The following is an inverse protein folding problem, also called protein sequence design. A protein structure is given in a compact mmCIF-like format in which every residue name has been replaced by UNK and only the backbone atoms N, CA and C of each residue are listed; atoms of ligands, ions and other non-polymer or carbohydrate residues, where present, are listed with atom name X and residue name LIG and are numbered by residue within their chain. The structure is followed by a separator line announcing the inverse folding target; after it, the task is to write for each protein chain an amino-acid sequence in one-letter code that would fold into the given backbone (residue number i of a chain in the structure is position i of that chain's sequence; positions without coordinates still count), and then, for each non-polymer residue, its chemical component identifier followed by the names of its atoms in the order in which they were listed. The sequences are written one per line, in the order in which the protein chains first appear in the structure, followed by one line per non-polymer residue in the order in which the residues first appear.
data_IF_328851374155
#
_entry.id   IF_328851374155
#
_cell.length_a   1.000
_cell.length_b   1.000
_cell.length_c   1.000
_cell.angle_alpha   90.00
_cell.angle_beta   90.00
_cell.angle_gamma   90.00
#
_symmetry.space_group_name_H-M   'P 1'
#
loop_
_entity.id
_entity.type
_entity.pdbx_description
1 polymer ?
#
# COMPACT_ATOMS: atom_id res chain seq x y z
N UNK A 1 7.27 -39.98 12.56
CA UNK A 1 6.49 -38.72 12.19
C UNK A 1 7.38 -38.25 13.01
N UNK A 2 8.20 -36.88 12.54
CA UNK A 2 9.01 -36.15 13.11
C UNK A 2 8.59 -34.57 13.05
N UNK A 3 8.23 -33.58 14.06
CA UNK A 3 8.22 -32.60 14.08
C UNK A 3 8.82 -31.70 13.44
N UNK A 4 8.40 -30.37 12.93
CA UNK A 4 9.24 -29.50 12.21
C UNK A 4 9.88 -28.37 13.26
N UNK A 5 10.87 -27.88 12.92
CA UNK A 5 11.16 -27.02 13.77
C UNK A 5 10.95 -25.71 14.24
N UNK A 6 10.61 -25.02 15.10
CA UNK A 6 10.89 -23.58 15.81
C UNK A 6 11.93 -22.89 14.58
N UNK A 7 11.14 -22.04 13.52
CA UNK A 7 12.44 -21.03 13.52
C UNK A 7 11.65 -19.44 12.88
N UNK A 8 12.39 -18.88 14.12
CA UNK A 8 12.60 -17.09 13.31
C UNK A 8 10.83 -16.78 13.78
N UNK A 9 10.29 -16.55 15.09
CA UNK A 9 9.85 -15.41 15.54
C UNK A 9 9.95 -14.13 15.83
N UNK A 10 11.28 -13.67 15.48
CA UNK A 10 12.36 -12.62 16.18
C UNK A 10 12.00 -11.41 14.41
N UNK A 11 12.40 -11.66 13.80
CA UNK A 11 12.34 -11.26 12.43
C UNK A 11 11.03 -10.77 12.00
N UNK A 12 10.03 -11.71 12.29
CA UNK A 12 8.74 -10.86 11.40
C UNK A 12 8.06 -10.41 12.87
N UNK A 13 8.55 -10.24 14.27
CA UNK A 13 8.37 -9.27 15.34
C UNK A 13 8.50 -7.91 14.94
N UNK A 14 9.81 -8.12 14.49
CA UNK A 14 10.20 -6.38 14.47
C UNK A 14 10.15 -5.31 13.08
N UNK A 15 9.22 -6.07 12.10
CA UNK A 15 8.67 -5.78 10.87
C UNK A 15 7.02 -5.48 11.28
N UNK A 16 6.49 -6.25 12.10
CA UNK A 16 5.35 -5.89 12.69
C UNK A 16 5.28 -3.71 13.11
N UNK A 17 6.16 -4.27 14.47
CA UNK A 17 6.18 -2.81 15.20
C UNK A 17 6.93 -1.54 14.21
N UNK A 18 7.69 -1.61 12.74
CA UNK A 18 7.45 -0.66 12.23
C UNK A 18 6.09 0.54 11.40
N UNK A 19 5.04 -1.07 11.40
CA UNK A 19 4.10 -0.30 10.60
C UNK A 19 2.76 0.38 11.87
N UNK A 20 3.30 0.48 13.16
CA UNK A 20 2.16 0.86 13.74
C UNK A 20 2.51 2.32 14.11
N UNK A 21 3.22 3.06 13.20
CA UNK A 21 3.44 4.45 13.08
C UNK A 21 2.39 5.57 11.75
N UNK A 22 1.34 4.51 10.81
CA UNK A 22 0.57 4.89 9.78
C UNK A 22 -0.79 4.96 10.18
N UNK A 23 -1.51 4.60 11.46
CA UNK A 23 -2.73 4.60 11.33
C UNK A 23 -3.03 6.05 12.68
N UNK A 24 -2.29 6.84 13.25
CA UNK A 24 -2.44 7.63 13.66
C UNK A 24 -1.92 9.08 13.51
N UNK A 25 -2.05 9.57 12.50
CA UNK A 25 -1.85 10.81 12.03
C UNK A 25 -2.55 12.06 12.78
N UNK A 26 -2.96 12.21 13.71
CA UNK A 26 -3.63 13.46 14.91
C UNK A 26 -2.72 13.89 15.90
N UNK A 27 -1.63 15.02 16.09
CA UNK A 27 -1.42 16.11 17.05
C UNK A 27 -0.60 15.48 18.34
N UNK A 28 0.05 14.89 18.40
CA UNK A 28 0.88 15.63 19.66
C UNK A 28 2.32 15.18 19.47
N UNK A 29 3.22 16.32 19.16
CA UNK A 29 4.57 16.67 19.48
C UNK A 29 5.83 15.91 20.10
N UNK A 30 6.57 15.84 19.48
CA UNK A 30 8.04 15.13 19.35
C UNK A 30 8.55 15.57 21.13
N UNK A 31 9.22 14.55 21.38
CA UNK A 31 10.59 14.06 21.82
C UNK A 31 10.72 13.34 22.36
N UNK A 32 11.93 12.31 21.75
CA UNK A 32 12.25 11.20 22.07
C UNK A 32 14.00 11.12 22.05
N UNK A 33 14.82 11.17 23.18
CA UNK A 33 16.00 10.72 23.19
C UNK A 33 16.17 9.44 23.47
N UNK A 34 16.63 8.61 22.95
CA UNK A 34 17.00 7.35 23.37
C UNK A 34 17.94 7.40 23.98
N UNK A 35 18.19 6.33 24.76
CA UNK A 35 18.60 5.87 25.97
C UNK A 35 17.49 5.44 27.19
N UNK A 36 17.49 4.02 27.61
CA UNK A 36 16.92 3.40 28.34
C UNK A 36 15.30 3.07 28.23
N UNK A 37 14.87 2.14 27.61
CA UNK A 37 13.58 1.71 26.75
C UNK A 37 12.78 1.25 27.79
N UNK A 38 13.00 0.30 29.13
CA UNK A 38 12.48 -0.33 30.25
C UNK A 38 12.33 0.46 31.12
N UNK A 39 12.81 1.44 31.81
CA UNK A 39 12.32 2.40 32.67
C UNK A 39 11.53 3.42 32.25
N UNK A 40 11.23 3.26 30.89
CA UNK A 40 10.51 4.78 30.00
C UNK A 40 9.19 4.15 30.27
N UNK A 41 8.90 2.46 29.69
CA UNK A 41 7.66 1.78 29.65
C UNK A 41 6.98 1.95 31.13
N UNK A 42 7.39 1.47 32.11
CA UNK A 42 6.65 1.35 32.96
C UNK A 42 6.39 2.84 34.07
N UNK A 43 7.20 3.77 33.50
CA UNK A 43 6.75 5.39 33.48
C UNK A 43 5.28 5.80 32.97
N UNK A 44 5.78 5.51 31.86
CA UNK A 44 4.24 5.99 30.63
C UNK A 44 2.77 5.23 31.13
N UNK A 45 3.14 4.06 31.38
CA UNK A 45 2.27 3.17 31.67
C UNK A 45 1.56 3.76 33.12
N UNK A 46 2.24 3.72 34.35
CA UNK A 46 1.87 4.66 35.46
C UNK A 46 0.87 5.96 35.22
N UNK A 47 1.97 6.34 34.29
CA UNK A 47 1.47 7.76 33.80
C UNK A 47 -0.07 7.59 33.69
N UNK A 48 -0.49 7.09 32.21
CA UNK A 48 -1.55 6.83 32.09
C UNK A 48 -2.48 6.42 33.16
N UNK A 49 -2.32 5.44 33.77
CA UNK A 49 -3.13 4.56 35.13
C UNK A 49 -3.27 5.63 36.12
N UNK A 50 -2.38 6.97 36.35
CA UNK A 50 -2.68 7.79 37.31
C UNK A 50 -3.70 8.65 36.75
N UNK A 51 -3.25 9.13 35.43
CA UNK A 51 -4.43 9.65 34.62
C UNK A 51 -5.73 9.59 34.94
N UNK A 52 -5.92 8.34 34.20
CA UNK A 52 -7.46 7.22 34.40
C UNK A 52 -7.84 7.38 35.84
N UNK A 53 -7.53 7.20 37.09
CA UNK A 53 -7.66 7.25 38.16
C UNK A 53 -7.98 8.59 38.59
N UNK A 54 -7.22 9.86 38.47
CA UNK A 54 -7.24 11.19 38.32
C UNK A 54 -9.08 11.11 38.17
N UNK A 55 -9.02 11.38 36.45
CA UNK A 55 -10.57 11.10 35.63
C UNK A 55 -11.44 10.59 36.46
N UNK A 56 -11.25 9.53 36.68
CA UNK A 56 -12.18 8.45 36.84
C UNK A 56 -12.79 8.81 38.72
N UNK A 57 -12.27 9.78 39.44
CA UNK A 57 -12.07 9.90 40.69
C UNK A 57 -12.98 11.53 40.45
N UNK A 58 -13.06 12.32 39.14
CA UNK A 58 -13.08 13.85 39.24
C UNK A 58 -14.23 13.98 38.48
N UNK A 59 -14.42 13.23 37.24
CA UNK A 59 -15.36 12.94 35.73
C UNK A 59 -16.81 11.85 36.59
N UNK A 60 -17.44 11.77 35.36
CA UNK A 60 -18.41 10.96 35.21
C UNK A 60 -17.96 9.45 34.92
N UNK A 61 -18.30 8.46 34.87
CA UNK A 61 -17.80 6.74 34.55
C UNK A 61 -17.52 6.73 32.68
N UNK A 62 -18.02 7.88 32.30
CA UNK A 62 -18.43 8.00 30.73
C UNK A 62 -17.84 9.21 30.22
N UNK A 63 -16.76 9.98 30.96
CA UNK A 63 -16.19 11.28 30.59
C UNK A 63 -15.42 11.41 29.12
N UNK A 64 -15.63 12.10 28.22
CA UNK A 64 -15.06 11.68 26.88
C UNK A 64 -13.47 11.71 26.94
N UNK A 65 -12.77 12.49 28.19
CA UNK A 65 -11.50 11.89 28.15
C UNK A 65 -10.90 11.23 28.69
N UNK A 66 -11.98 10.45 29.47
CA UNK A 66 -11.57 8.99 29.65
C UNK A 66 -11.24 7.82 28.24
N UNK A 67 -11.91 8.08 27.21
CA UNK A 67 -12.46 7.55 25.96
C UNK A 67 -10.25 7.62 25.22
N UNK A 68 -9.51 8.89 25.30
CA UNK A 68 -8.60 8.90 24.82
C UNK A 68 -6.99 8.49 26.17
N UNK A 69 -7.83 8.37 27.32
CA UNK A 69 -6.49 8.03 28.12
C UNK A 69 -6.86 6.37 27.58
N UNK A 70 -8.09 5.44 28.10
CA UNK A 70 -8.12 4.21 27.63
C UNK A 70 -7.38 3.91 26.18
N UNK A 71 -7.39 5.00 24.93
CA UNK A 71 -7.15 4.46 23.68
C UNK A 71 -5.01 4.35 24.02
N UNK A 72 -4.64 5.79 24.47
CA UNK A 72 -3.28 5.86 24.87
C UNK A 72 -2.57 4.69 25.74
N UNK A 73 -3.38 4.67 26.76
CA UNK A 73 -3.10 3.30 27.73
C UNK A 73 -3.06 1.63 27.12
N UNK A 74 -4.07 1.58 25.79
CA UNK A 74 -4.17 0.42 25.34
C UNK A 74 -2.62 0.21 23.80
N UNK A 75 -2.31 1.28 23.64
CA UNK A 75 -1.13 1.22 23.08
C UNK A 75 0.17 1.48 23.33
N UNK A 76 -0.07 1.42 24.21
CA UNK A 76 1.43 1.54 25.71
C UNK A 76 1.34 0.22 25.87
N UNK A 77 -0.07 -0.46 26.59
CA UNK A 77 0.36 -2.12 26.98
C UNK A 77 0.29 -2.90 25.35
N UNK A 78 0.19 -2.08 24.28
CA UNK A 78 0.47 -2.96 22.95
C UNK A 78 2.10 -3.48 22.76
N UNK A 79 2.96 -1.89 23.20
CA UNK A 79 4.27 -1.73 22.89
C UNK A 79 4.58 -2.78 24.09
N UNK A 80 4.02 -2.86 25.31
CA UNK A 80 4.88 -3.52 26.23
C UNK A 80 4.35 -4.98 26.04
N UNK A 81 4.00 -5.47 25.02
CA UNK A 81 3.38 -6.99 24.99
C UNK A 81 2.41 -7.14 26.00
N UNK A 82 1.78 -6.43 26.38
CA UNK A 82 0.41 -6.59 27.64
C UNK A 82 -0.91 -6.90 26.54
N UNK A 83 -0.96 -7.82 25.92
CA UNK A 83 -2.05 -7.75 24.93
C UNK A 83 -3.70 -8.19 25.51
N UNK A 84 -3.38 -8.63 26.93
CA UNK A 84 -4.79 -9.08 27.59
C UNK A 84 -5.05 -7.63 27.70
N UNK A 85 -3.85 -6.49 28.57
CA UNK A 85 -4.54 -5.55 29.43
C UNK A 85 -4.94 -4.00 28.05
N UNK A 86 -4.22 -4.41 26.75
CA UNK A 86 -4.28 -3.39 25.90
C UNK A 86 -6.04 -3.55 25.25
N UNK A 87 -6.35 -5.18 25.26
CA UNK A 87 -7.14 -5.27 24.77
C UNK A 87 -8.87 -4.61 25.46
N UNK A 88 -8.33 -4.96 26.54
CA UNK A 88 -9.17 -3.86 27.99
C UNK A 88 -9.56 -3.18 27.96
N UNK A 89 -8.45 -1.95 28.03
CA UNK A 89 -8.13 -0.74 27.66
C UNK A 89 -8.88 -0.06 26.44
N UNK A 90 -8.27 -0.79 25.57
CA UNK A 90 -9.44 -0.76 24.36
C UNK A 90 -10.74 -0.77 23.90
N UNK A 91 -10.94 -1.71 24.50
CA UNK A 91 -12.89 -2.02 24.44
C UNK A 91 -13.36 -1.24 25.26
N UNK A 92 -12.91 -0.73 26.67
CA UNK A 92 -13.18 0.02 27.67
C UNK A 92 -13.68 1.38 27.07
N UNK A 93 -12.12 2.48 26.02
CA UNK A 93 -12.22 3.68 25.56
C UNK A 93 -13.27 3.53 24.30
N UNK A 94 -13.58 2.59 23.63
CA UNK A 94 -14.56 2.63 22.54
C UNK A 94 -15.60 2.60 23.55
N UNK A 95 -16.40 1.96 24.55
CA UNK A 95 -17.39 1.98 25.04
C UNK A 95 -18.04 3.49 25.43
N UNK A 96 -17.01 3.49 25.62
CA UNK A 96 -17.21 5.37 26.61
C UNK A 96 -17.56 6.07 24.96
N UNK A 97 -17.09 6.11 23.85
CA UNK A 97 -17.29 6.42 22.77
C UNK A 97 -18.89 5.88 22.47
N UNK A 98 -19.17 4.82 22.55
CA UNK A 98 -20.50 4.65 22.42
C UNK A 98 -21.65 5.05 23.15
N UNK A 99 -21.30 5.45 23.99
CA UNK A 99 -22.47 5.88 25.37
C UNK A 99 -22.43 6.98 25.34
N UNK A 100 -21.46 7.90 24.78
CA UNK A 100 -21.17 9.73 24.33
C UNK A 100 -22.37 9.96 23.22
N UNK A 101 -21.52 8.97 22.00
CA UNK A 101 -22.06 9.20 20.96
C UNK A 101 -22.85 8.00 19.77
N UNK A 102 -23.30 7.17 20.92
CA UNK A 102 -24.39 6.14 19.96
C UNK A 102 -23.70 4.90 19.01
N UNK A 103 -23.88 3.93 19.01
CA UNK A 103 -23.39 2.68 18.78
C UNK A 103 -22.63 2.85 17.13
N UNK A 104 -23.22 3.80 16.91
CA UNK A 104 -22.87 4.00 15.09
C UNK A 104 -21.96 5.06 14.99
N UNK A 105 -21.58 5.75 16.14
CA UNK A 105 -20.80 6.29 16.07
C UNK A 105 -19.46 6.03 15.18
N UNK A 106 -18.88 6.96 14.47
CA UNK A 106 -17.67 7.30 13.70
C UNK A 106 -16.81 6.83 14.50
N UNK A 107 -16.45 7.90 15.48
CA UNK A 107 -15.52 8.09 16.62
C UNK A 107 -14.94 6.63 17.11
N UNK A 108 -15.85 5.62 16.73
CA UNK A 108 -15.44 4.25 17.43
C UNK A 108 -14.07 4.30 16.51
N UNK A 109 -13.84 4.06 14.97
CA UNK A 109 -12.98 4.01 14.11
C UNK A 109 -11.34 3.94 14.76
N UNK A 110 -10.93 4.90 15.47
CA UNK A 110 -9.05 4.62 15.71
C UNK A 110 -9.46 3.41 17.08
N UNK A 111 -10.71 2.99 17.38
CA UNK A 111 -10.66 1.46 18.51
C UNK A 111 -10.35 0.57 17.86
N UNK A 112 -11.18 0.68 17.07
CA UNK A 112 -11.31 -0.74 15.29
C UNK A 112 -10.23 -0.84 14.94
N UNK A 113 -9.68 -0.01 14.41
CA UNK A 113 -8.23 -0.30 14.27
C UNK A 113 -7.16 -0.82 14.80
N UNK A 114 -6.75 -0.65 16.31
CA UNK A 114 -6.26 -0.76 17.04
C UNK A 114 -6.31 -2.28 17.64
N UNK A 115 -7.38 -2.26 17.82
CA UNK A 115 -8.25 -3.92 18.14
C UNK A 115 -7.61 -4.75 16.22
N UNK A 116 -7.79 -4.77 15.90
CA UNK A 116 -7.70 -5.25 14.02
C UNK A 116 -6.21 -5.68 14.28
N UNK A 117 -5.52 -4.57 14.76
CA UNK A 117 -3.62 -4.78 14.81
C UNK A 117 -3.50 -5.68 16.28
N UNK A 118 -3.75 -5.67 17.13
CA UNK A 118 -3.83 -6.61 18.32
C UNK A 118 -4.52 -7.82 17.75
N UNK A 119 -5.62 -8.00 17.65
CA UNK A 119 -5.61 -8.99 17.04
C UNK A 119 -4.86 -9.87 16.15
N UNK A 120 -4.85 -9.54 15.16
CA UNK A 120 -3.34 -9.69 13.78
C UNK A 120 -2.43 -10.05 14.63
N UNK A 121 -1.94 -9.45 15.80
CA UNK A 121 -0.74 -9.81 16.66
C UNK A 121 -0.84 -11.39 17.56
N UNK A 122 -2.02 -11.56 18.02
CA UNK A 122 -2.10 -12.52 18.43
C UNK A 122 -3.33 -13.78 17.43
N UNK A 123 -2.69 -13.67 15.92
CA UNK A 123 -3.09 -14.39 14.71
C UNK A 123 -4.78 -14.44 14.69
N UNK A 124 -5.93 -13.67 15.44
CA UNK A 124 -6.99 -13.76 15.45
C UNK A 124 -7.23 -12.77 14.06
N UNK A 125 -6.87 -13.76 12.86
CA UNK A 125 -7.53 -12.84 11.63
C UNK A 125 -8.71 -12.84 11.39
N UNK A 126 -10.13 -13.55 12.20
CA UNK A 126 -11.49 -13.31 11.48
C UNK A 126 -12.12 -12.02 12.13
N UNK A 127 -10.96 -11.99 13.91
CA UNK A 127 -11.49 -10.49 14.73
C UNK A 127 -10.95 -9.49 13.88
N UNK A 128 -10.23 -9.98 13.48
CA UNK A 128 -9.03 -8.21 12.85
C UNK A 128 -9.96 -7.99 11.33
N UNK A 129 -10.44 -8.88 10.81
CA UNK A 129 -11.22 -8.76 9.57
C UNK A 129 -12.77 -8.17 9.47
N UNK A 130 -12.91 -8.52 11.13
CA UNK A 130 -14.79 -8.14 11.32
C UNK A 130 -14.42 -6.72 11.66
N UNK A 131 -13.59 -6.28 12.37
CA UNK A 131 -13.33 -5.16 12.47
C UNK A 131 -13.29 -4.13 11.69
N UNK A 132 -12.32 -4.17 10.26
CA UNK A 132 -12.66 -3.77 9.39
C UNK A 132 -13.59 -3.51 8.58
N UNK A 133 -14.88 -4.70 8.48
CA UNK A 133 -16.09 -4.63 8.04
C UNK A 133 -16.98 -3.71 8.89
N UNK A 134 -16.30 -3.54 10.54
CA UNK A 134 -17.04 -2.70 11.32
C UNK A 134 -16.93 -1.20 10.80
N UNK A 135 -15.34 -0.95 10.54
CA UNK A 135 -15.13 0.70 10.14
C UNK A 135 -15.65 0.68 8.98
N UNK A 136 -15.94 -0.03 7.86
CA UNK A 136 -16.63 0.12 7.04
C UNK A 136 -17.98 0.25 6.92
N UNK A 137 -19.07 -0.38 8.26
CA UNK A 137 -20.47 -0.60 7.87
C UNK A 137 -20.72 1.20 8.70
N UNK A 138 -19.63 1.82 9.24
CA UNK A 138 -19.86 3.07 10.56
C UNK A 138 -19.45 4.16 9.39
N UNK A 139 -18.41 3.97 8.51
CA UNK A 139 -18.26 4.97 7.46
C UNK A 139 -19.64 4.93 6.26
N UNK A 140 -19.73 4.09 6.08
CA UNK A 140 -21.88 3.71 5.14
C UNK A 140 -22.62 4.07 6.07
N UNK A 141 -22.76 4.30 7.42
CA UNK A 141 -24.16 4.26 7.96
C UNK A 141 -23.84 5.88 8.03
N UNK A 142 -22.82 6.29 8.43
CA UNK A 142 -22.74 7.98 8.79
C UNK A 142 -22.11 8.86 7.38
N UNK A 143 -22.03 7.98 6.52
CA UNK A 143 -21.99 9.17 5.17
C UNK A 143 -22.95 8.90 4.02
N UNK A 144 -23.36 7.80 3.67
CA UNK A 144 -23.57 6.99 2.68
C UNK A 144 -22.95 6.02 1.55
N UNK A 145 -23.10 5.10 1.09
CA UNK A 145 -22.36 4.18 0.15
C UNK A 145 -21.55 4.75 -0.98
N UNK A 146 -21.93 6.16 -1.11
CA UNK A 146 -21.88 6.80 -2.63
C UNK A 146 -21.18 7.76 -2.27
N UNK A 147 -21.37 8.65 -1.35
CA UNK A 147 -20.65 9.90 -0.51
C UNK A 147 -19.18 9.64 -0.36
N UNK A 148 -18.47 10.99 -1.45
CA UNK A 148 -17.15 10.82 -1.36
C UNK A 148 -16.45 11.34 -0.13
N UNK A 149 -16.62 11.18 0.89
CA UNK A 149 -16.86 11.32 2.32
C UNK A 149 -15.92 9.85 2.75
N UNK A 150 -16.80 8.80 2.54
CA UNK A 150 -16.30 7.53 2.78
C UNK A 150 -15.12 7.22 2.60
N UNK A 151 -14.69 7.91 1.00
CA UNK A 151 -13.36 7.56 0.53
C UNK A 151 -12.27 7.75 1.91
N UNK A 152 -12.61 8.57 2.54
CA UNK A 152 -11.01 8.63 3.52
C UNK A 152 -11.21 7.15 4.25
N UNK A 153 -12.58 6.30 4.97
CA UNK A 153 -12.71 5.84 5.40
C UNK A 153 -12.07 4.07 5.05
N UNK A 154 -12.52 4.15 3.81
CA UNK A 154 -12.14 3.22 2.68
C UNK A 154 -10.44 3.52 2.31
N UNK A 155 -9.99 4.06 2.25
CA UNK A 155 -8.63 4.88 2.33
C UNK A 155 -7.66 4.03 3.55
N UNK A 156 -8.08 4.16 4.52
CA UNK A 156 -7.35 3.34 6.18
C UNK A 156 -8.12 2.46 6.14
N UNK A 157 -8.96 1.37 5.60
CA UNK A 157 -9.03 0.02 5.52
C UNK A 157 -8.11 -0.20 4.28
N UNK A 158 -8.17 -0.29 3.30
CA UNK A 158 -7.23 -0.02 2.22
C UNK A 158 -5.38 -0.74 2.41
N UNK A 159 -5.10 0.59 2.97
CA UNK A 159 -3.73 0.90 2.90
C UNK A 159 -3.62 -0.35 4.60
N UNK A 160 -4.53 -0.35 5.68
CA UNK A 160 -4.47 -1.80 7.01
C UNK A 160 -3.77 -2.77 5.82
N UNK A 161 -4.87 -3.16 4.91
CA UNK A 161 -4.95 -4.39 4.19
C UNK A 161 -3.51 -4.81 3.46
N UNK A 162 -3.54 -3.84 2.94
CA UNK A 162 -1.68 -3.55 1.90
C UNK A 162 -0.79 -3.71 2.74
N UNK A 163 -0.78 -3.27 3.76
CA UNK A 163 0.39 -3.36 4.91
C UNK A 163 0.53 -4.63 5.34
N UNK A 164 -0.47 -5.21 6.29
CA UNK A 164 -0.76 -6.93 6.20
C UNK A 164 -0.28 -7.81 5.48
N UNK A 165 -0.37 -7.42 3.86
CA UNK A 165 -0.39 -8.52 2.69
C UNK A 165 1.93 -8.00 2.58
N UNK A 166 2.23 -6.90 2.77
CA UNK A 166 3.50 -6.37 2.53
C UNK A 166 4.59 -7.35 3.42
N UNK A 167 3.70 -7.36 5.22
CA UNK A 167 4.29 -8.10 5.96
C UNK A 167 4.59 -9.32 5.78
N UNK A 168 3.08 -9.93 4.73
CA UNK A 168 3.10 -11.71 4.69
C UNK A 168 3.07 -11.74 3.41
N UNK A 169 3.61 -11.75 2.39
CA UNK A 169 3.17 -12.17 1.05
C UNK A 169 2.76 -13.31 0.57
N UNK A 170 3.10 -14.14 1.34
CA UNK A 170 3.00 -15.84 0.77
C UNK A 170 1.30 -15.87 0.84
N UNK A 171 1.12 -17.18 0.80
CA UNK A 171 -0.55 -17.95 1.12
C UNK A 171 -1.11 -17.45 2.34
N UNK A 172 -0.58 -16.78 3.19
CA UNK A 172 -1.15 -16.08 4.69
C UNK A 172 -1.47 -14.61 4.14
N UNK A 173 -1.35 -13.88 3.35
CA UNK A 173 -1.23 -12.83 3.04
C UNK A 173 -2.72 -12.75 1.44
N UNK A 174 -3.50 -13.60 1.32
CA UNK A 174 -4.53 -13.94 0.59
C UNK A 174 -5.73 -13.25 0.85
N UNK A 175 -6.14 -13.43 1.75
CA UNK A 175 -7.28 -13.00 2.70
C UNK A 175 -7.60 -11.13 2.55
N UNK A 176 -5.99 -10.41 3.11
CA UNK A 176 -5.90 -9.35 3.02
C UNK A 176 -5.64 -8.37 1.33
N UNK A 177 -5.34 -9.42 0.25
CA UNK A 177 -5.41 -9.17 -1.10
C UNK A 177 -6.41 -8.91 -1.42
N UNK A 178 -7.36 -10.22 -1.27
CA UNK A 178 -8.90 -10.35 -1.56
C UNK A 178 -9.72 -8.66 -0.94
N UNK A 179 -9.63 -8.76 0.40
CA UNK A 179 -10.07 -7.25 1.06
C UNK A 179 -9.24 -6.09 0.41
N UNK A 180 -8.20 -6.00 0.05
CA UNK A 180 -7.54 -5.06 -0.94
C UNK A 180 -8.47 -4.67 -2.03
N UNK A 181 -8.71 -5.84 -2.77
CA UNK A 181 -9.72 -5.60 -3.94
C UNK A 181 -10.79 -4.95 -4.08
N UNK A 182 -11.37 -5.44 -2.90
CA UNK A 182 -13.03 -5.72 -2.68
C UNK A 182 -13.29 -3.99 -2.14
N UNK A 183 -12.52 -3.52 -1.56
CA UNK A 183 -12.31 -2.03 -1.20
C UNK A 183 -11.90 -1.14 -2.27
N UNK A 184 -10.93 -1.35 -2.91
CA UNK A 184 -10.85 -0.57 -4.45
C UNK A 184 -12.19 -1.01 -5.75
N UNK A 185 -12.38 -1.76 -5.21
CA UNK A 185 -14.38 -1.94 -6.12
C UNK A 185 -14.90 -0.94 -5.51
N UNK A 186 -15.02 -0.97 -3.90
CA UNK A 186 -15.94 0.09 -3.52
C UNK A 186 -15.52 1.37 -3.91
N UNK A 187 -14.37 2.33 -3.76
CA UNK A 187 -13.45 3.07 -4.23
C UNK A 187 -14.85 3.50 -5.75
N UNK A 188 -14.09 2.51 -6.43
CA UNK A 188 -14.11 2.97 -7.71
C UNK A 188 -15.94 3.17 -7.85
N UNK A 189 -16.36 2.71 -7.72
CA UNK A 189 -17.96 2.98 -7.39
C UNK A 189 -18.36 4.67 -7.15
N UNK A 190 -17.55 4.90 -5.82
CA UNK A 190 -17.98 6.47 -5.31
C UNK A 190 -17.22 7.35 -6.04
N UNK A 191 -15.96 7.26 -6.66
CA UNK A 191 -15.04 7.85 -7.76
C UNK A 191 -16.12 8.59 -9.04
N UNK A 192 -16.68 7.16 -9.48
CA UNK A 192 -17.19 7.14 -10.83
C UNK A 192 -18.29 8.00 -10.70
N UNK A 193 -19.40 8.26 -9.35
CA UNK A 193 -20.73 8.22 -9.40
C UNK A 193 -20.38 9.26 -8.80
N UNK A 194 -19.69 10.02 -7.87
CA UNK A 194 -19.61 11.20 -6.87
C UNK A 194 -18.65 12.10 -7.21
N UNK A 195 -17.68 11.82 -8.00
CA UNK A 195 -16.23 12.82 -8.18
C UNK A 195 -16.17 13.10 -9.50
N UNK A 196 -16.48 14.51 -9.74
CA UNK A 196 -16.33 14.72 -11.80
C UNK A 196 -14.96 14.63 -11.90
N UNK A 197 -14.61 13.97 -13.02
CA UNK A 197 -13.33 13.51 -13.91
C UNK A 197 -12.45 14.76 -13.98
N UNK A 198 -12.98 15.55 -13.78
CA UNK A 198 -12.06 16.89 -13.86
C UNK A 198 -11.53 17.43 -12.29
N UNK A 199 -11.98 16.80 -11.28
CA UNK A 199 -11.60 17.38 -9.98
C UNK A 199 -10.27 17.24 -9.74
N UNK A 200 -9.77 18.19 -8.92
CA UNK A 200 -8.37 18.04 -8.75
C UNK A 200 -7.60 16.38 -8.16
N UNK A 201 -8.74 16.17 -7.19
CA UNK A 201 -8.15 14.82 -6.39
C UNK A 201 -8.80 13.46 -7.06
N UNK A 202 -9.26 13.73 -8.53
CA UNK A 202 -9.61 12.30 -8.96
C UNK A 202 -8.51 11.68 -9.47
N UNK A 203 -7.42 11.96 -10.03
CA UNK A 203 -5.83 11.27 -10.93
C UNK A 203 -5.51 10.50 -9.73
N UNK A 204 -5.32 11.03 -8.13
CA UNK A 204 -4.80 10.47 -7.08
C UNK A 204 -5.41 9.16 -6.96
N UNK A 205 -6.65 8.42 -6.67
CA UNK A 205 -7.54 7.99 -6.52
C UNK A 205 -7.38 6.75 -7.78
N UNK A 206 -7.16 7.44 -9.17
CA UNK A 206 -7.47 6.60 -10.07
C UNK A 206 -5.85 5.57 -9.92
N UNK A 207 -5.20 6.48 -9.98
CA UNK A 207 -3.68 5.58 -9.56
C UNK A 207 -3.82 4.78 -8.56
N UNK A 208 -4.47 4.65 -6.96
CA UNK A 208 -4.48 4.15 -6.15
C UNK A 208 -5.12 3.02 -6.47
N UNK A 209 -6.42 2.97 -7.45
CA UNK A 209 -6.66 1.31 -7.87
C UNK A 209 -5.90 1.12 -9.03
N UNK A 210 -5.26 1.73 -9.95
CA UNK A 210 -4.37 0.81 -10.59
C UNK A 210 -3.29 0.08 -10.04
N UNK A 211 -2.95 0.53 -8.30
CA UNK A 211 -1.96 0.20 -8.04
C UNK A 211 -2.18 -1.69 -7.11
N UNK A 212 -3.41 -1.23 -6.50
CA UNK A 212 -4.35 -2.37 -6.24
C UNK A 212 -4.66 -3.33 -6.94
N UNK A 213 -4.43 -3.06 -8.51
CA UNK A 213 -4.76 -4.24 -9.43
C UNK A 213 -3.35 -4.67 -9.76
N UNK A 214 -2.36 -4.09 -10.05
CA UNK A 214 -0.93 -4.38 -10.09
C UNK A 214 -0.37 -5.26 -8.94
N UNK A 215 -1.35 -5.15 -7.41
CA UNK A 215 -0.75 -5.81 -6.77
C UNK A 215 -1.60 -7.36 -6.72
N UNK A 216 -2.64 -7.33 -7.10
CA UNK A 216 -3.34 -8.59 -6.86
C UNK A 216 -3.06 -8.96 -8.00
N UNK A 217 -3.21 -8.44 -9.48
CA UNK A 217 -2.84 -9.65 -10.53
C UNK A 217 -0.85 -10.15 -10.37
N UNK A 218 0.14 -9.32 -9.87
CA UNK A 218 1.21 -9.97 -9.41
C UNK A 218 0.81 -11.19 -8.74
N UNK A 219 0.20 -11.10 -7.41
CA UNK A 219 0.24 -12.16 -6.68
C UNK A 219 -0.73 -13.73 -7.17
N UNK A 220 -1.26 -12.97 -8.07
CA UNK A 220 -2.01 -14.32 -8.89
C UNK A 220 -1.27 -14.90 -9.50
N UNK A 221 -0.36 -14.54 -10.41
CA UNK A 221 0.93 -14.91 -11.22
C UNK A 221 1.91 -15.13 -10.68
N UNK A 222 2.18 -15.38 -9.06
CA UNK A 222 2.53 -16.15 -8.37
C UNK A 222 2.59 -17.20 -7.89
N UNK A 223 1.33 -16.98 -6.95
CA UNK A 223 0.76 -17.65 -6.19
C UNK A 223 -0.89 -18.56 -7.06
N UNK A 224 -1.11 -18.17 -7.72
CA UNK A 224 -2.62 -18.92 -8.20
C UNK A 224 -3.75 -17.91 -8.27
N UNK A 225 -4.56 -18.75 -8.35
CA UNK A 225 -6.15 -17.96 -8.20
C UNK A 225 -6.50 -18.02 -7.07
N UNK A 226 -6.90 -16.97 -6.57
CA UNK A 226 -8.07 -17.13 -4.77
C UNK A 226 -8.77 -18.11 -5.47
N UNK A 227 -8.63 -19.61 -4.50
CA UNK A 227 -9.73 -20.47 -4.79
C UNK A 227 -10.96 -20.27 -4.39
N UNK A 228 -11.79 -19.85 -4.49
CA UNK A 228 -13.82 -19.80 -4.26
C UNK A 228 -14.12 -18.44 -4.04
N UNK A 229 -15.33 -18.16 -4.33
CA UNK A 229 -16.57 -17.89 -4.88
C UNK A 229 -16.46 -16.33 -6.04
N UNK A 230 -16.27 -17.24 -7.19
CA UNK A 230 -16.76 -16.38 -8.19
C UNK A 230 -17.13 -17.81 -9.69
N UNK A 231 -18.57 -17.94 -9.37
CA UNK A 231 -19.12 -19.06 -10.45
C UNK A 231 -18.49 -19.01 -11.70
N UNK A 232 -17.41 -19.58 -11.56
CA UNK A 232 -17.22 -19.88 -13.28
C UNK A 232 -18.11 -20.80 -13.83
N UNK A 233 -19.27 -20.43 -14.91
CA UNK A 233 -19.67 -20.98 -15.88
C UNK A 233 -18.50 -21.98 -16.90
N UNK A 234 -18.23 -23.26 -16.18
CA UNK A 234 -17.22 -24.29 -17.27
C UNK A 234 -18.21 -24.15 -18.38
N UNK A 235 -17.49 -23.45 -19.59
CA UNK A 235 -18.10 -24.23 -20.95
C UNK A 235 -16.53 -24.88 -21.19
N UNK A 236 -16.75 -25.95 -20.93
CA UNK A 236 -15.61 -26.82 -21.62
C UNK A 236 -14.66 -26.21 -22.29
N UNK A 237 -13.21 -26.77 -21.76
CA UNK A 237 -12.15 -26.68 -22.82
C UNK A 237 -10.92 -27.30 -21.90
N UNK A 238 -10.20 -28.52 -22.22
CA UNK A 238 -9.17 -28.84 -21.98
C UNK A 238 -8.45 -27.84 -23.64
N UNK A 239 -7.44 -27.03 -22.43
CA UNK A 239 -6.29 -26.28 -23.24
C UNK A 239 -5.54 -25.96 -22.33
N UNK A 240 -4.81 -27.22 -21.97
CA UNK A 240 -3.42 -26.42 -21.61
C UNK A 240 -2.68 -25.55 -22.43
N UNK A 241 -3.27 -24.33 -22.30
CA UNK A 241 -2.47 -22.84 -23.55
C UNK A 241 -1.73 -22.23 -22.15
N UNK A 242 -0.88 -21.77 -22.41
CA UNK A 242 0.26 -20.63 -22.00
C UNK A 242 -0.39 -19.21 -21.34
N UNK A 243 -2.03 -19.07 -21.50
CA UNK A 243 -2.47 -18.11 -21.25
C UNK A 243 -2.72 -17.48 -19.54
N UNK A 244 -2.51 -16.27 -19.67
CA UNK A 244 -2.79 -15.88 -18.40
C UNK A 244 -4.25 -16.45 -17.94
N UNK A 245 -4.18 -16.70 -17.10
CA UNK A 245 -5.51 -16.95 -16.00
C UNK A 245 -7.07 -16.34 -16.48
N UNK A 246 -7.71 -16.10 -16.74
CA UNK A 246 -9.26 -15.88 -16.47
C UNK A 246 -8.81 -14.36 -15.44
N UNK A 247 -8.82 -14.53 -14.48
CA UNK A 247 -8.86 -13.82 -13.51
C UNK A 247 -7.29 -12.41 -13.42
N UNK A 248 -6.66 -12.81 -14.23
CA UNK A 248 -5.24 -12.21 -14.52
C UNK A 248 -5.58 -11.33 -15.78
N UNK A 249 -6.42 -11.30 -16.76
CA UNK A 249 -6.92 -10.58 -17.44
C UNK A 249 -7.71 -9.66 -17.24
N UNK A 250 -8.58 -10.15 -15.80
CA UNK A 250 -9.70 -9.11 -15.09
C UNK A 250 -8.47 -7.83 -14.27
N UNK A 251 -7.80 -8.31 -13.95
CA UNK A 251 -6.79 -7.45 -12.67
C UNK A 251 -6.42 -6.53 -14.10
N UNK A 252 -5.90 -7.07 -14.75
CA UNK A 252 -5.51 -6.06 -16.23
C UNK A 252 -5.68 -5.21 -16.67
N UNK A 253 -7.47 -5.41 -16.98
CA UNK A 253 -8.01 -5.00 -17.21
C UNK A 253 -8.54 -3.71 -16.22
N UNK A 254 -9.17 -4.06 -15.32
CA UNK A 254 -9.57 -2.60 -14.21
C UNK A 254 -8.39 -2.02 -14.26
N UNK A 255 -7.43 -2.24 -13.56
CA UNK A 255 -5.61 -1.13 -13.82
C UNK A 255 -5.34 -0.44 -14.63
N UNK A 256 -5.61 -1.27 -15.98
CA UNK A 256 -5.83 -0.05 -17.76
C UNK A 256 -6.53 0.69 -17.38
N UNK A 257 -7.91 0.33 -17.05
CA UNK A 257 -9.39 1.18 -16.92
C UNK A 257 -8.95 2.30 -16.18
N UNK A 258 -8.64 1.98 -14.87
CA UNK A 258 -8.05 3.00 -14.01
C UNK A 258 -6.83 4.05 -14.41
N UNK A 259 -5.90 3.46 -14.97
CA UNK A 259 -4.84 4.38 -15.61
C UNK A 259 -5.59 5.15 -16.81
N UNK A 260 -5.83 4.58 -17.84
CA UNK A 260 -6.92 5.74 -18.45
C UNK A 260 -7.71 6.74 -18.07
N UNK A 261 -8.16 6.51 -17.28
CA UNK A 261 -9.49 7.48 -16.30
C UNK A 261 -8.28 8.44 -15.65
N UNK A 262 -7.43 8.03 -15.31
CA UNK A 262 -6.20 8.96 -14.47
C UNK A 262 -5.81 9.69 -15.63
N UNK A 263 -5.54 9.36 -17.01
CA UNK A 263 -4.99 10.36 -18.05
C UNK A 263 -6.33 11.19 -18.18
N UNK A 264 -7.60 10.82 -18.44
CA UNK A 264 -8.58 11.17 -18.99
C UNK A 264 -8.85 12.61 -18.11
N UNK A 265 -8.78 12.33 -16.16
CA UNK A 265 -9.04 13.17 -15.31
C UNK A 265 -8.06 14.20 -15.55
N UNK A 266 -6.52 13.87 -15.58
CA UNK A 266 -5.75 15.03 -15.79
C UNK A 266 -6.14 15.98 -17.11
N UNK A 267 -6.48 15.25 -18.21
CA UNK A 267 -6.38 15.96 -19.52
C UNK A 267 -7.49 17.11 -19.21
N UNK A 268 -8.68 16.64 -18.38
CA UNK A 268 -10.05 17.63 -18.29
C UNK A 268 -9.49 18.67 -17.48
N UNK A 269 -8.67 18.27 -16.12
CA UNK A 269 -8.82 19.59 -15.48
C UNK A 269 -8.83 21.16 -15.88
N UNK A 270 -9.27 22.17 -15.24
CA UNK A 270 -8.99 23.67 -15.61
C UNK A 270 -7.47 24.46 -15.88
N UNK A 271 -6.43 23.42 -14.93
CA UNK A 271 -5.06 23.80 -15.08
C UNK A 271 -4.43 22.62 -15.21
N UNK A 272 -3.99 23.02 -16.40
CA UNK A 272 -3.15 22.15 -17.37
C UNK A 272 -2.11 21.57 -15.93
N UNK A 273 -1.70 20.25 -15.10
CA UNK A 273 -0.72 19.48 -15.20
C UNK A 273 -0.36 18.75 -16.37
N UNK A 274 0.91 19.43 -16.85
CA UNK A 274 1.56 19.02 -18.00
C UNK A 274 2.22 17.69 -17.66
N UNK A 275 3.28 17.86 -16.69
CA UNK A 275 4.03 16.65 -16.24
C UNK A 275 3.68 15.72 -15.69
N UNK A 276 2.26 15.86 -14.88
CA UNK A 276 1.00 14.88 -13.89
C UNK A 276 0.29 13.98 -15.50
N UNK A 277 0.44 14.58 -16.46
CA UNK A 277 -0.36 13.52 -17.96
C UNK A 277 0.63 13.43 -18.45
N UNK A 278 2.21 13.73 -18.71
CA UNK A 278 3.38 12.80 -19.47
C UNK A 278 3.59 11.76 -18.65
N UNK A 279 3.68 11.74 -16.88
CA UNK A 279 4.11 11.04 -16.24
C UNK A 279 3.07 9.81 -16.11
N UNK A 280 1.40 10.37 -16.52
CA UNK A 280 0.00 9.47 -16.42
C UNK A 280 -0.05 8.31 -17.52
N UNK A 281 0.47 9.39 -18.63
CA UNK A 281 0.52 8.21 -19.98
C UNK A 281 2.03 7.73 -19.96
N UNK A 282 2.71 7.74 -19.65
CA UNK A 282 4.27 7.06 -19.41
C UNK A 282 3.31 6.00 -18.01
N UNK A 283 2.93 5.80 -17.55
CA UNK A 283 2.52 4.82 -16.40
C UNK A 283 1.51 4.02 -17.07
N UNK A 284 0.84 4.70 -18.12
CA UNK A 284 -0.30 3.51 -18.82
C UNK A 284 0.77 2.73 -19.87
N UNK A 285 1.96 2.68 -20.26
CA UNK A 285 2.87 2.61 -20.89
C UNK A 285 3.45 1.65 -20.26
N UNK A 286 4.05 2.07 -19.12
CA UNK A 286 4.45 1.01 -18.16
C UNK A 286 3.70 -0.04 -17.94
N UNK A 287 2.41 -0.03 -18.00
CA UNK A 287 1.36 -0.82 -17.36
C UNK A 287 1.55 -2.03 -18.78
N UNK A 288 0.98 -1.21 -20.37
CA UNK A 288 1.51 -2.38 -21.06
C UNK A 288 2.47 -3.02 -21.48
N UNK A 289 3.63 -2.57 -21.12
CA UNK A 289 4.91 -3.29 -21.10
C UNK A 289 5.37 -4.22 -20.37
N UNK A 290 4.84 -4.44 -19.09
CA UNK A 290 4.57 -5.46 -18.13
C UNK A 290 3.69 -6.54 -18.49
N UNK A 291 2.68 -5.96 -19.02
CA UNK A 291 1.50 -7.15 -19.46
C UNK A 291 2.11 -7.81 -21.12
N UNK A 292 3.17 -7.59 -21.41
CA UNK A 292 3.39 -7.85 -22.28
C UNK A 292 2.87 -7.28 -24.03
N UNK A 293 1.81 -5.77 -23.69
CA UNK A 293 1.55 -4.94 -25.02
C UNK A 293 2.74 -4.74 -25.68
N UNK A 294 3.84 -4.65 -26.27
CA UNK A 294 4.71 -3.90 -26.45
C UNK A 294 4.20 -3.00 -27.66
N UNK A 295 3.55 -3.00 -28.28
CA UNK A 295 3.03 -2.49 -29.78
C UNK A 295 2.17 -0.96 -28.68
N UNK A 296 1.35 -1.28 -28.17
CA UNK A 296 0.46 -0.54 -27.50
C UNK A 296 1.67 0.50 -26.52
N UNK A 297 2.53 0.00 -25.31
CA UNK A 297 3.71 0.34 -24.93
C UNK A 297 4.18 2.02 -25.74
N UNK A 298 4.43 1.46 -26.79
CA UNK A 298 5.67 2.10 -27.87
C UNK A 298 4.69 3.38 -28.09
N UNK A 299 3.57 3.29 -28.45
CA UNK A 299 2.93 4.58 -28.73
C UNK A 299 2.16 5.00 -27.83
N UNK A 300 1.85 4.34 -26.67
CA UNK A 300 2.09 5.09 -25.13
C UNK A 300 2.73 6.48 -25.32
N UNK A 301 4.44 5.30 -24.71
CA UNK A 301 5.68 6.27 -24.65
C UNK A 301 6.06 7.77 -25.90
N UNK A 302 5.51 7.37 -26.94
CA UNK A 302 5.75 8.09 -28.28
C UNK A 302 4.29 9.05 -27.70
N UNK A 303 2.87 9.19 -27.41
CA UNK A 303 2.55 10.25 -26.86
C UNK A 303 2.66 10.87 -25.63
N UNK A 304 3.30 10.42 -25.06
CA UNK A 304 3.98 10.95 -23.71
C UNK A 304 5.16 11.37 -23.68
N UNK A 305 5.97 11.13 -24.93
CA UNK A 305 7.20 12.20 -25.10
C UNK A 305 6.49 13.40 -26.33
N UNK A 306 5.47 13.56 -26.81
CA UNK A 306 5.01 14.54 -27.24
C UNK A 306 4.30 15.33 -26.84
N UNK A 307 3.97 14.83 -25.74
CA UNK A 307 2.94 15.71 -24.54
C UNK A 307 4.05 16.64 -23.60
N UNK A 308 5.51 15.86 -23.59
CA UNK A 308 6.27 16.45 -22.64
C UNK A 308 7.20 17.75 -23.88
N UNK A 309 6.97 17.52 -24.81
CA UNK A 309 7.48 18.93 -25.87
C UNK A 309 6.76 19.92 -26.03
N UNK A 310 6.00 20.05 -24.93
CA UNK A 310 5.16 21.49 -25.25
C UNK A 310 5.74 22.42 -24.69
N UNK A 311 5.54 23.49 -24.90
CA UNK A 311 6.79 24.56 -25.13
C UNK A 311 6.52 25.38 -23.66
N UNK A 312 4.77 25.19 -22.79
CA UNK A 312 5.36 25.73 -21.35
C UNK A 312 6.38 24.65 -20.54
N UNK A 313 6.83 23.56 -21.00
CA UNK A 313 7.89 22.62 -20.34
C UNK A 313 9.17 23.25 -20.59
N UNK A 314 10.49 23.04 -19.39
CA UNK A 314 11.63 23.68 -19.70
C UNK A 314 11.97 22.56 -20.78
N UNK A 315 13.01 23.15 -21.62
CA UNK A 315 14.38 21.88 -22.39
C UNK A 315 14.68 21.13 -21.21
N UNK A 316 15.46 21.68 -20.33
CA UNK A 316 15.78 20.67 -19.21
C UNK A 316 15.26 19.65 -19.02
N UNK A 317 13.48 20.02 -18.35
CA UNK A 317 12.65 18.86 -17.80
C UNK A 317 12.37 17.91 -19.18
N UNK A 318 12.60 18.46 -20.28
CA UNK A 318 12.28 17.50 -21.68
C UNK A 318 13.41 17.03 -21.52
N UNK A 319 14.64 17.17 -21.47
CA UNK A 319 16.04 16.39 -21.71
C UNK A 319 16.27 15.06 -20.76
N UNK A 320 15.78 15.50 -19.13
CA UNK A 320 15.95 14.45 -18.09
C UNK A 320 14.92 13.58 -17.93
N UNK A 321 13.55 13.99 -18.46
CA UNK A 321 12.24 13.22 -17.84
C UNK A 321 12.47 11.69 -18.60
N UNK A 322 12.93 11.27 -19.25
CA UNK A 322 12.79 10.03 -20.44
C UNK A 322 14.68 9.34 -20.36
N UNK A 323 15.45 10.49 -19.89
CA UNK A 323 17.09 10.05 -20.24
C UNK A 323 17.33 8.76 -19.93
N UNK A 324 16.81 8.47 -18.78
CA UNK A 324 17.52 7.41 -17.95
C UNK A 324 16.09 5.92 -17.85
N UNK A 325 16.35 5.07 -17.65
CA UNK A 325 15.72 4.06 -17.19
C UNK A 325 15.32 3.97 -15.79
N UNK A 326 14.09 3.86 -15.41
CA UNK A 326 12.80 4.07 -14.17
C UNK A 326 12.66 2.41 -13.92
N UNK A 327 13.03 1.96 -12.59
CA UNK A 327 12.10 1.11 -11.91
C UNK A 327 10.55 0.91 -12.32
N UNK A 328 9.56 0.17 -13.14
CA UNK A 328 8.24 0.20 -13.00
C UNK A 328 7.85 -0.08 -11.41
N UNK A 329 6.96 0.70 -10.59
CA UNK A 329 6.34 0.33 -9.49
C UNK A 329 4.99 0.88 -9.73
N UNK A 330 4.14 0.39 -9.31
CA UNK A 330 2.77 0.84 -9.43
C UNK A 330 2.15 0.94 -7.32
N UNK A 331 2.87 1.63 -6.38
CA UNK A 331 3.07 1.85 -5.55
C UNK A 331 1.59 3.23 -4.83
N UNK A 332 1.38 2.49 -4.15
CA UNK A 332 -0.02 3.59 -3.08
C UNK A 332 1.06 4.91 -3.34
N UNK A 333 0.27 6.36 -2.93
CA UNK A 333 0.51 7.05 -3.71
C UNK A 333 1.20 7.65 -2.53
N UNK A 334 0.47 7.76 -1.29
CA UNK A 334 1.18 7.74 0.56
C UNK A 334 2.61 7.36 0.83
N UNK A 335 2.87 6.17 -0.05
CA UNK A 335 4.36 5.52 0.63
C UNK A 335 4.97 6.55 0.04
N UNK A 336 5.24 7.47 0.60
CA UNK A 336 7.01 7.92 0.76
C UNK A 336 7.79 7.23 0.82
N UNK A 337 8.67 7.09 -0.37
CA UNK A 337 10.09 6.41 -0.60
C UNK A 337 11.06 6.81 0.41
N UNK A 338 10.94 5.75 2.02
CA UNK A 338 11.64 5.88 2.37
C UNK A 338 13.27 6.15 1.92
N UNK A 339 13.77 7.48 1.71
CA UNK A 339 15.07 7.39 1.69
C UNK A 339 16.43 6.38 1.81
N UNK A 340 16.29 5.23 0.93
CA UNK A 340 17.36 4.35 1.20
C UNK A 340 18.43 5.34 1.29
N UNK A 341 19.55 4.27 2.46
CA UNK A 341 20.82 4.64 2.54
C UNK A 341 20.97 3.90 1.80
N UNK A 342 21.81 4.64 0.15
CA UNK A 342 22.75 3.62 -0.83
C UNK A 342 23.83 3.13 0.01
N UNK A 343 23.42 2.15 -0.26
CA UNK A 343 24.70 0.77 0.41
C UNK A 343 25.51 -0.21 -0.95
N UNK A 344 24.51 0.00 -1.57
CA UNK A 344 25.49 -0.94 -3.03
C UNK A 344 25.25 -0.66 -4.34
N UNK A 345 26.02 -0.24 -5.45
CA UNK A 345 25.57 0.09 -6.73
C UNK A 345 25.56 -1.35 -7.56
N UNK A 346 25.26 -1.74 -8.55
CA UNK A 346 24.64 -2.90 -9.35
C UNK A 346 24.55 -1.73 -10.64
N UNK A 347 24.88 -2.14 -11.93
CA UNK A 347 24.55 -1.20 -13.38
C UNK A 347 24.06 -2.72 -14.04
N UNK A 348 23.20 -2.76 -14.40
CA UNK A 348 22.41 -3.24 -15.56
C UNK A 348 21.93 -2.83 -16.89
N UNK A 349 22.25 -3.67 -18.01
CA UNK A 349 21.94 -3.15 -19.10
C UNK A 349 20.26 -3.04 -19.44
N UNK A 350 19.86 -2.35 -19.64
CA UNK A 350 18.01 -2.24 -19.62
C UNK A 350 17.55 -1.91 -20.68
N UNK A 351 16.99 -3.21 -21.48
CA UNK A 351 16.70 -3.63 -22.55
C UNK A 351 15.53 -2.34 -23.35
N UNK A 352 15.06 -2.70 -24.67
CA UNK A 352 13.75 -1.84 -25.04
C UNK A 352 12.71 -2.60 -24.23
N UNK A 353 12.43 -3.47 -24.13
CA UNK A 353 11.52 -4.17 -23.19
C UNK A 353 11.28 -4.23 -21.95
N UNK A 354 12.39 -3.13 -21.39
CA UNK A 354 12.12 -3.23 -19.75
C UNK A 354 12.48 -4.25 -19.26
N UNK A 355 13.57 -5.35 -19.72
CA UNK A 355 13.76 -6.16 -18.99
C UNK A 355 15.53 -5.83 -18.57
N UNK A 356 16.37 -5.97 -17.52
CA UNK A 356 17.46 -6.20 -17.13
C UNK A 356 18.37 -7.00 -17.40
N UNK A 357 19.60 -7.04 -18.16
CA UNK A 357 20.81 -7.76 -18.54
C UNK A 357 21.76 -7.34 -18.11
N UNK A 358 22.79 -8.20 -18.09
CA UNK A 358 24.40 -8.21 -18.11
C UNK A 358 24.73 -7.27 -16.52
N UNK A 359 24.14 -8.22 -15.74
CA UNK A 359 24.04 -7.15 -14.31
C UNK A 359 25.76 -7.48 -13.74
N UNK A 360 26.14 -6.51 -13.25
CA UNK A 360 27.52 -6.37 -12.92
C UNK A 360 27.11 -5.79 -11.42
N UNK A 361 28.37 -6.06 -10.65
CA UNK A 361 27.73 -5.21 -9.30
C UNK A 361 29.44 -4.46 -9.06
N UNK A 362 29.44 -3.07 -9.29
CA UNK A 362 30.20 -2.04 -8.69
C UNK A 362 30.77 -2.19 -7.56
N UNK A 363 31.80 -1.85 -7.08
CA UNK A 363 32.41 -2.39 -5.85
C UNK A 363 31.83 -2.86 -4.63
N UNK A 364 31.43 -3.99 -4.90
CA UNK A 364 30.67 -5.10 -3.91
C UNK A 364 31.50 -4.83 -2.20
N UNK A 365 30.47 -4.87 -1.44
CA UNK A 365 31.02 -4.66 0.02
C UNK A 365 31.52 -6.22 0.22
N UNK A 366 33.03 -6.63 0.99
CA UNK A 366 33.87 -7.77 0.99
C UNK A 366 33.21 -8.71 1.82
N UNK A 367 32.11 -8.03 2.45
CA UNK A 367 30.99 -9.16 3.48
C UNK A 367 30.07 -9.63 2.71
N UNK A 368 29.76 -9.26 1.28
CA UNK A 368 28.41 -9.18 0.72
C UNK A 368 28.69 -10.97 0.13
N UNK A 369 27.68 -11.87 0.50
CA UNK A 369 27.96 -13.36 0.23
C UNK A 369 27.48 -13.47 -1.21
N UNK A 370 27.86 -14.52 -1.71
CA UNK A 370 27.29 -15.32 -2.79
C UNK A 370 26.08 -15.36 -3.61
N UNK A 371 25.52 -15.94 -2.38
CA UNK A 371 23.52 -16.28 -2.35
C UNK A 371 23.01 -14.73 -2.12
N UNK A 372 23.97 -14.38 -1.34
CA UNK A 372 23.15 -12.58 -1.80
C UNK A 372 23.22 -11.83 -2.75
N UNK A 373 24.29 -12.28 -3.75
CA UNK A 373 24.24 -11.65 -5.00
C UNK A 373 23.63 -12.43 -5.99
N UNK A 374 23.61 -13.51 -5.97
CA UNK A 374 22.21 -14.15 -6.56
C UNK A 374 20.84 -13.63 -6.27
N UNK A 375 20.69 -13.46 -5.12
CA UNK A 375 19.61 -13.37 -5.04
C UNK A 375 18.95 -11.73 -5.40
N UNK A 376 20.23 -11.20 -5.17
CA UNK A 376 19.82 -9.56 -5.82
C UNK A 376 19.67 -9.64 -7.46
N UNK A 377 20.79 -10.47 -7.96
CA UNK A 377 20.89 -10.60 -9.35
C UNK A 377 19.30 -11.22 -9.65
N UNK A 378 18.53 -12.27 -8.98
CA UNK A 378 17.43 -12.57 -9.54
C UNK A 378 16.52 -11.58 -9.54
N UNK A 379 16.48 -10.36 -8.12
CA UNK A 379 15.21 -9.84 -8.10
C UNK A 379 15.36 -8.64 -8.80
N UNK A 380 16.42 -8.21 -9.27
CA UNK A 380 16.70 -7.35 -10.83
C UNK A 380 16.08 -7.54 -12.06
N UNK A 381 15.93 -9.27 -12.09
CA UNK A 381 16.11 -9.70 -13.31
C UNK A 381 14.61 -10.26 -13.13
N UNK A 382 13.99 -10.16 -12.42
CA UNK A 382 12.30 -10.08 -11.83
C UNK A 382 11.41 -8.82 -11.83
N UNK A 383 12.30 -7.99 -12.02
CA UNK A 383 12.02 -6.49 -11.97
C UNK A 383 11.44 -6.34 -13.78
N UNK A 384 10.77 -5.10 -13.72
CA UNK A 384 10.38 -4.33 -15.00
C UNK A 384 11.02 -3.18 -14.82
N UNK A 385 11.63 -1.94 -16.10
CA UNK A 385 11.85 -0.84 -15.99
C UNK A 385 11.69 -0.11 -17.54
N UNK A 386 10.74 1.25 -17.38
CA UNK A 386 11.09 2.07 -17.93
C UNK A 386 11.93 2.38 -18.87
N UNK A 387 12.25 1.88 -20.06
CA UNK A 387 13.53 2.07 -20.80
C UNK A 387 13.77 3.55 -21.14
N UNK A 388 14.73 4.18 -21.03
CA UNK A 388 15.24 4.94 -21.81
C UNK A 388 14.37 5.52 -22.96
N UNK A 389 14.14 6.81 -23.24
CA UNK A 389 13.13 6.73 -24.25
C UNK A 389 13.95 7.84 -25.05
N UNK A 390 13.88 7.67 -26.80
CA UNK A 390 15.17 8.24 -27.79
C UNK A 390 13.80 8.34 -28.63
N UNK A 391 13.55 9.93 -28.46
CA UNK A 391 12.28 10.55 -29.41
C UNK A 391 11.19 9.73 -29.20
N UNK A 392 10.63 9.54 -27.99
CA UNK A 392 9.71 8.70 -28.19
C UNK A 392 9.68 7.10 -27.98
N UNK A 393 10.54 6.65 -28.56
CA UNK A 393 10.88 5.67 -29.14
C UNK A 393 11.86 4.80 -27.41
N UNK A 394 11.23 3.71 -27.44
CA UNK A 394 12.32 2.76 -26.47
C UNK A 394 13.60 2.76 -26.85
N UNK A 395 14.49 2.62 -26.00
CA UNK A 395 16.18 2.14 -26.42
C UNK A 395 16.71 1.74 -25.23
N UNK A 396 17.79 0.60 -25.45
CA UNK A 396 18.43 0.04 -24.72
C UNK A 396 19.79 0.80 -24.30
N UNK A 397 19.83 0.91 -22.82
CA UNK A 397 20.67 1.87 -22.12
C UNK A 397 21.12 1.28 -20.51
N UNK A 398 22.44 1.36 -20.31
CA UNK A 398 22.98 0.91 -19.30
C UNK A 398 22.38 1.93 -18.07
N UNK A 399 21.99 1.65 -16.83
CA UNK A 399 21.20 2.00 -15.85
C UNK A 399 22.10 1.86 -14.52
N UNK A 400 22.86 2.16 -13.41
CA UNK A 400 22.75 2.29 -12.26
C UNK A 400 22.04 2.03 -11.61
N UNK A 401 21.89 0.52 -10.81
CA UNK A 401 20.62 0.96 -9.76
C UNK A 401 21.70 0.27 -8.35
N UNK A 402 20.91 1.52 -7.80
CA UNK A 402 21.41 2.16 -6.16
C UNK A 402 20.17 0.86 -4.95
N UNK A 403 20.71 0.09 -4.01
CA UNK A 403 19.96 -1.12 -3.61
C UNK A 403 20.18 -0.41 -1.82
N UNK A 404 19.09 -0.82 -1.15
CA UNK A 404 19.30 -0.85 -0.07
C UNK A 404 19.79 -2.21 0.35
N UNK A 405 21.14 -2.02 1.46
CA UNK A 405 20.83 -3.42 2.48
C UNK A 405 20.92 -3.30 3.50
#
# INVERSE_FOLDING_TARGET
MPRPPYLCSRKLKQSLMKYFSIAAAGTAITLLPNVNGALNAEEVLRDYQEAIERAEANSNAFSIQLSELYMGLGQALMNDENFSGAQRALKRGMQIERVNFGLHSISQTPYLFLLADLDTILGDTESAQKAMDSIYQLGKNNYGALDPRILETLDKILYWQIARYEANPGRGGLDYIVAADLISQRMSRVIEQSIPIEDAKAPIYYQRLAAVQYLVATYVDQNGLPTETTYEISTNSSAQTTGRSAAGLTYYRRGKAALIRRVESLSNQPVADLLGQVDAIAQLADWYLIFGQSHAAIKAYSLAFQTLLDESVSKDVQSLFFSEPQKIEFNLPEKSKTKTQKVLEVSALITKRGRARDIQFIDPPKDLSEEEMRSIRQSIQKSRYRPRLNEGNPEESTHKIFLAR
#
